data_IF_141201669148
#
_entry.id   IF_141201669148
#
_cell.length_a   1.000
_cell.length_b   1.000
_cell.length_c   1.000
_cell.angle_alpha   90.00
_cell.angle_beta   90.00
_cell.angle_gamma   90.00
#
_symmetry.space_group_name_H-M   'P 1'
#
loop_
_entity.id
_entity.type
_entity.pdbx_description
1 polymer ?
#
# COMPACT_ATOMS: atom_id res chain seq x y z
N UNK A 1 23.46 -21.66 -74.17
CA UNK A 1 24.35 -21.77 -73.40
C UNK A 1 24.01 -20.60 -71.80
N UNK A 2 24.47 -21.05 -71.03
CA UNK A 2 23.90 -21.07 -69.53
C UNK A 2 23.76 -19.35 -69.39
N UNK A 3 22.74 -19.65 -67.85
CA UNK A 3 22.33 -18.74 -67.33
C UNK A 3 23.06 -18.24 -66.04
N UNK A 4 23.29 -17.28 -65.67
CA UNK A 4 23.48 -16.94 -64.05
C UNK A 4 23.04 -15.02 -64.05
N UNK A 5 21.83 -15.39 -63.23
CA UNK A 5 21.26 -14.42 -62.60
C UNK A 5 21.67 -14.74 -61.31
N UNK A 6 21.74 -13.56 -60.05
CA UNK A 6 22.42 -13.97 -58.94
C UNK A 6 21.50 -14.08 -58.25
N UNK A 7 20.93 -14.82 -56.98
CA UNK A 7 19.26 -14.64 -56.59
C UNK A 7 20.20 -13.59 -55.22
N UNK A 8 19.56 -12.42 -54.36
CA UNK A 8 20.03 -11.68 -53.67
C UNK A 8 19.28 -12.43 -52.13
N UNK A 9 19.94 -13.12 -51.61
CA UNK A 9 19.14 -13.93 -50.24
C UNK A 9 18.83 -12.60 -49.34
N UNK A 10 17.10 -12.04 -49.03
CA UNK A 10 16.89 -11.59 -48.06
C UNK A 10 17.20 -12.16 -46.78
N UNK A 11 17.73 -12.30 -45.83
CA UNK A 11 17.58 -12.53 -44.57
C UNK A 11 16.46 -11.72 -43.21
N UNK A 12 15.38 -12.51 -42.97
CA UNK A 12 14.59 -11.78 -41.99
C UNK A 12 15.33 -11.30 -41.02
N UNK A 13 15.02 -10.24 -40.28
CA UNK A 13 15.77 -9.74 -39.11
C UNK A 13 14.21 -10.01 -38.12
N UNK A 14 15.00 -10.96 -37.04
CA UNK A 14 13.30 -11.08 -36.43
C UNK A 14 14.25 -10.21 -34.95
N UNK A 15 13.19 -8.75 -34.80
CA UNK A 15 13.06 -7.97 -34.11
C UNK A 15 12.66 -8.71 -33.19
N UNK A 16 13.60 -9.43 -32.12
CA UNK A 16 13.01 -9.30 -30.45
C UNK A 16 12.60 -8.14 -29.84
N UNK A 17 11.50 -8.16 -29.81
CA UNK A 17 10.59 -6.90 -28.56
C UNK A 17 10.79 -7.76 -27.70
N UNK A 18 11.49 -6.92 -26.58
CA UNK A 18 11.43 -7.11 -25.37
C UNK A 18 10.44 -6.12 -24.97
N UNK A 19 9.17 -6.91 -24.88
CA UNK A 19 8.23 -6.12 -23.73
C UNK A 19 9.00 -6.05 -22.65
N UNK A 20 9.67 -4.59 -22.03
CA UNK A 20 9.79 -4.13 -20.84
C UNK A 20 8.55 -4.05 -19.85
N UNK A 21 7.98 -5.30 -19.58
CA UNK A 21 6.69 -5.46 -18.45
C UNK A 21 7.07 -3.98 -17.50
N UNK A 22 6.10 -3.19 -17.79
CA UNK A 22 6.24 -1.72 -16.33
C UNK A 22 6.20 -3.02 -15.28
N UNK A 23 6.83 -2.72 -14.34
CA UNK A 23 7.45 -2.58 -13.06
C UNK A 23 6.17 -2.47 -12.36
N UNK A 24 5.59 -3.72 -12.36
CA UNK A 24 4.16 -3.71 -11.38
C UNK A 24 4.57 -3.66 -10.30
N UNK A 25 3.97 -2.34 -9.09
CA UNK A 25 4.81 -2.05 -8.02
C UNK A 25 4.72 -2.86 -7.06
N UNK A 26 6.07 -3.80 -6.52
CA UNK A 26 5.98 -5.48 -6.08
C UNK A 26 6.18 -5.12 -5.24
N UNK A 27 5.36 -6.06 -4.21
CA UNK A 27 5.85 -6.16 -2.53
C UNK A 27 7.47 -6.93 -2.36
N UNK A 28 8.26 -6.23 -1.95
CA UNK A 28 9.15 -6.57 -1.76
C UNK A 28 9.86 -6.81 -0.27
N UNK A 29 10.03 -8.02 -0.32
CA UNK A 29 10.52 -8.79 0.70
C UNK A 29 12.20 -7.90 1.58
N UNK A 30 11.89 -7.02 2.68
CA UNK A 30 12.99 -6.46 3.55
C UNK A 30 12.84 -7.00 4.86
N UNK A 31 13.82 -6.64 6.02
CA UNK A 31 13.83 -7.25 7.17
C UNK A 31 12.77 -7.06 8.09
N UNK A 32 12.42 -7.93 8.55
CA UNK A 32 11.25 -7.85 9.45
C UNK A 32 10.04 -7.73 8.70
N UNK A 33 10.20 -7.51 7.16
CA UNK A 33 8.38 -7.78 6.94
C UNK A 33 8.85 -7.55 5.15
N UNK A 34 7.70 -6.98 4.39
CA UNK A 34 7.58 -7.15 3.03
C UNK A 34 7.24 -5.35 3.03
N UNK A 35 7.43 -4.56 1.93
CA UNK A 35 7.46 -3.25 1.44
C UNK A 35 6.99 -3.15 0.39
N UNK A 36 5.94 -2.02 0.19
CA UNK A 36 5.39 -1.40 -1.21
C UNK A 36 5.37 -0.24 -1.39
N UNK A 37 5.49 0.56 -2.70
CA UNK A 37 5.46 1.83 -2.77
C UNK A 37 3.83 2.11 -3.55
N UNK A 38 3.34 3.34 -3.25
CA UNK A 38 2.01 3.50 -3.71
C UNK A 38 1.86 3.64 -5.19
N UNK A 39 1.26 2.71 -5.76
CA UNK A 39 0.75 2.94 -7.38
C UNK A 39 -0.46 3.98 -7.66
N UNK A 40 -0.87 4.73 -6.77
CA UNK A 40 -1.37 5.79 -6.57
C UNK A 40 -1.18 6.43 -5.36
N UNK A 41 -1.56 7.75 -5.07
CA UNK A 41 -1.96 8.76 -3.89
C UNK A 41 -1.50 10.09 -4.18
N UNK A 42 -2.46 10.61 -3.28
CA UNK A 42 -2.79 12.01 -3.41
C UNK A 42 -2.36 12.53 -2.14
N UNK A 43 -1.05 11.94 -1.60
CA UNK A 43 -0.95 12.23 -0.25
C UNK A 43 0.83 12.28 -0.41
N UNK A 44 1.44 12.75 1.09
CA UNK A 44 2.90 12.55 1.38
C UNK A 44 3.61 11.23 1.38
N UNK A 45 2.48 9.68 1.73
CA UNK A 45 2.83 8.61 1.29
C UNK A 45 3.84 7.99 0.31
N UNK A 46 4.95 7.42 0.72
CA UNK A 46 6.17 6.79 0.13
C UNK A 46 6.23 5.36 -0.45
N UNK A 47 5.73 5.04 1.35
CA UNK A 47 6.12 3.50 1.35
C UNK A 47 4.86 2.83 2.53
N UNK A 48 4.67 1.81 2.25
CA UNK A 48 4.08 0.63 3.49
C UNK A 48 5.00 -0.60 3.63
N UNK A 49 5.14 -1.01 4.84
CA UNK A 49 5.79 -2.14 5.85
C UNK A 49 4.21 -2.88 6.21
N UNK A 50 4.18 -4.03 5.49
CA UNK A 50 3.65 -5.01 6.16
C UNK A 50 4.79 -5.94 7.32
N UNK A 51 4.56 -6.28 8.61
CA UNK A 51 5.41 -7.32 9.52
C UNK A 51 4.38 -7.64 10.59
N UNK A 52 5.10 -8.12 11.30
CA UNK A 52 5.20 -9.20 12.60
C UNK A 52 5.93 -8.99 13.80
N UNK A 53 6.33 -7.53 14.21
CA UNK A 53 7.38 -7.48 15.20
C UNK A 53 6.72 -7.72 16.23
N UNK A 54 5.33 -6.87 16.58
CA UNK A 54 4.39 -6.82 18.30
C UNK A 54 3.06 -6.99 17.73
N UNK A 55 2.90 -8.22 16.66
CA UNK A 55 1.37 -8.22 16.17
C UNK A 55 1.50 -8.00 14.93
N UNK A 56 0.70 -8.35 13.78
CA UNK A 56 0.60 -7.91 12.39
C UNK A 56 0.43 -6.64 12.60
N UNK A 57 1.03 -5.26 11.71
CA UNK A 57 0.93 -4.22 11.94
C UNK A 57 0.96 -3.80 10.58
N UNK A 58 0.62 -2.50 9.63
CA UNK A 58 1.07 -1.76 9.17
C UNK A 58 1.82 -0.54 9.18
N UNK A 59 3.34 -0.28 9.03
CA UNK A 59 3.67 0.82 9.08
C UNK A 59 3.58 1.84 7.72
N UNK A 60 2.83 2.99 7.78
CA UNK A 60 3.19 4.00 6.76
C UNK A 60 4.13 4.84 7.07
N UNK A 61 5.42 5.13 5.54
CA UNK A 61 5.92 6.17 5.62
C UNK A 61 5.91 7.03 4.93
N UNK A 62 6.14 8.45 5.29
CA UNK A 62 5.64 9.65 4.34
C UNK A 62 6.86 10.75 4.15
N UNK A 63 6.63 11.26 2.93
CA UNK A 63 8.02 12.25 2.76
C UNK A 63 7.95 13.66 3.41
N UNK A 64 9.57 14.10 3.26
CA UNK A 64 9.01 15.26 4.23
C UNK A 64 9.83 14.70 5.52
N UNK A 65 8.80 15.52 6.44
CA UNK A 65 8.72 15.22 7.96
C UNK A 65 8.28 14.51 8.50
N UNK A 66 7.95 13.07 8.11
CA UNK A 66 7.64 12.24 8.32
C UNK A 66 5.65 12.04 8.60
N UNK A 67 5.31 13.44 8.31
CA UNK A 67 3.66 13.46 8.43
C UNK A 67 2.74 13.33 7.13
N UNK A 68 1.85 12.76 7.56
CA UNK A 68 0.55 12.49 6.08
C UNK A 68 0.26 13.10 6.33
N UNK A 69 -0.14 13.77 5.11
CA UNK A 69 -0.79 15.06 4.59
C UNK A 69 -0.85 14.94 3.11
N UNK A 70 -1.82 15.68 2.99
CA UNK A 70 -2.41 16.08 1.51
C UNK A 70 -1.29 16.44 0.93
N UNK A 71 -1.10 16.23 -0.57
CA UNK A 71 0.54 16.47 -1.49
C UNK A 71 0.10 17.83 -1.86
N UNK A 72 -1.17 18.32 -1.78
CA UNK A 72 -1.86 19.81 -1.75
C UNK A 72 -0.61 20.55 -1.08
N UNK A 73 -1.03 20.11 0.03
CA UNK A 73 -0.11 20.82 1.38
C UNK A 73 -1.69 20.89 2.12
N UNK A 74 -1.67 21.71 3.46
CA UNK A 74 -2.74 21.87 4.16
C UNK A 74 -2.46 21.97 5.95
N UNK A 75 -3.42 22.63 6.69
CA UNK A 75 -3.58 22.01 8.26
C UNK A 75 -3.83 20.90 8.41
N UNK A 76 -2.89 19.81 9.48
CA UNK A 76 -3.29 18.99 9.50
C UNK A 76 -4.13 18.58 11.05
N UNK A 77 -4.47 17.55 11.81
CA UNK A 77 -4.91 18.00 12.84
C UNK A 77 -4.17 16.02 13.35
N UNK A 78 -4.39 15.88 14.63
CA UNK A 78 -3.86 14.64 15.13
C UNK A 78 -4.52 14.18 15.41
N UNK A 79 -4.91 13.21 14.25
CA UNK A 79 -5.67 11.49 14.33
C UNK A 79 -4.79 10.44 15.02
N UNK A 80 -4.08 10.37 15.79
CA UNK A 80 -3.37 9.96 16.58
C UNK A 80 -4.21 8.87 17.52
N UNK A 81 -4.84 8.03 17.52
CA UNK A 81 -5.31 7.26 18.41
C UNK A 81 -6.72 7.42 18.35
N UNK A 82 -7.12 7.60 17.29
CA UNK A 82 -8.80 8.28 17.57
C UNK A 82 -9.54 7.04 16.62
N UNK A 83 -10.52 6.49 16.84
CA UNK A 83 -11.13 6.16 15.50
C UNK A 83 -12.05 6.72 14.93
N UNK A 84 -12.41 5.94 13.67
CA UNK A 84 -13.13 6.31 12.15
C UNK A 84 -12.42 7.35 11.49
N UNK A 85 -11.17 7.67 11.68
CA UNK A 85 -10.12 8.90 10.59
C UNK A 85 -9.27 8.16 10.03
N UNK A 86 -9.12 6.86 10.34
CA UNK A 86 -8.22 6.16 9.29
C UNK A 86 -9.05 4.44 8.64
N UNK A 87 -9.73 4.08 7.61
CA UNK A 87 -9.51 2.89 7.13
C UNK A 87 -8.89 1.77 6.09
N UNK A 88 -8.91 0.64 5.74
CA UNK A 88 -8.14 -0.04 4.40
C UNK A 88 -9.37 -0.41 3.87
N UNK A 89 -9.06 -0.15 2.27
CA UNK A 89 -10.33 -0.80 1.82
C UNK A 89 -9.45 -1.29 0.64
N UNK A 90 -10.24 -2.94 0.31
CA UNK A 90 -9.34 -4.06 -0.12
C UNK A 90 -10.75 -4.40 -0.77
N UNK A 91 -11.00 -3.93 -1.80
CA UNK A 91 -11.68 -4.75 -2.85
C UNK A 91 -13.53 -4.43 -2.47
N UNK A 92 -13.20 -3.17 -1.61
CA UNK A 92 -14.60 -2.69 -1.60
C UNK A 92 -15.59 -3.28 -0.37
N UNK A 93 -14.37 -4.00 0.02
CA UNK A 93 -14.61 -4.13 1.71
C UNK A 93 -13.97 -2.78 3.11
N UNK A 94 -14.09 -2.70 3.77
CA UNK A 94 -14.01 -1.46 4.81
C UNK A 94 -13.55 -1.77 5.63
N UNK A 95 -12.15 -1.76 6.33
CA UNK A 95 -11.45 -1.87 7.64
C UNK A 95 -11.42 -0.82 8.34
N UNK A 96 -12.33 -0.26 9.28
CA UNK A 96 -11.34 0.87 10.26
C UNK A 96 -9.91 0.41 11.19
N UNK A 97 -9.58 1.35 10.84
CA UNK A 97 -7.98 1.21 11.55
C UNK A 97 -7.71 2.66 12.56
N UNK A 98 -6.76 2.23 13.49
CA UNK A 98 -6.55 3.52 14.45
C UNK A 98 -4.80 3.34 13.85
N UNK A 99 -4.23 4.89 13.96
CA UNK A 99 -2.62 4.72 14.21
C UNK A 99 -2.44 5.26 15.95
N UNK A 100 -0.98 4.56 15.72
CA UNK A 100 0.25 5.02 16.59
C UNK A 100 1.56 5.85 15.71
N UNK A 101 1.78 6.85 16.65
CA UNK A 101 3.00 7.55 16.10
C UNK A 101 4.02 7.15 16.21
N UNK A 102 5.47 6.62 15.61
CA UNK A 102 6.43 6.03 15.71
C UNK A 102 7.65 6.45 14.88
N UNK A 103 8.06 7.32 15.94
CA UNK A 103 9.41 8.44 15.02
C UNK A 103 9.23 8.32 13.25
N UNK A 104 10.09 7.86 12.58
CA UNK A 104 9.81 8.12 11.04
C UNK A 104 9.00 7.41 10.41
N UNK A 105 8.26 6.56 11.27
CA UNK A 105 6.52 6.12 10.64
C UNK A 105 5.34 6.07 11.35
N UNK A 106 3.87 6.13 10.45
CA UNK A 106 2.69 6.15 11.18
C UNK A 106 2.34 4.46 11.17
N UNK A 107 1.92 3.71 12.43
CA UNK A 107 1.68 2.62 12.62
C UNK A 107 0.16 2.45 12.96
N UNK A 108 -0.46 1.74 11.92
CA UNK A 108 -1.84 1.50 11.39
C UNK A 108 -2.28 0.07 12.51
N UNK A 109 -3.23 -0.36 12.95
CA UNK A 109 -3.82 -1.02 14.17
C UNK A 109 -4.94 -1.21 13.97
N UNK A 110 -5.70 -2.47 13.28
CA UNK A 110 -7.12 -2.50 13.56
C UNK A 110 -8.03 -1.92 14.88
N UNK A 111 -8.93 -1.45 14.67
CA UNK A 111 -9.75 -0.46 15.86
C UNK A 111 -10.38 -1.33 16.85
N UNK A 112 -9.45 -1.78 17.85
CA UNK A 112 -9.44 -2.83 19.14
C UNK A 112 -10.64 -1.61 20.31
N UNK A 113 -10.22 -2.50 21.54
CA UNK A 113 -11.03 -1.50 22.95
C UNK A 113 -10.38 -0.37 23.08
N UNK A 114 -10.85 0.60 23.87
CA UNK A 114 -10.94 1.82 24.62
C UNK A 114 -9.39 1.36 25.52
N UNK A 115 -9.76 0.51 26.34
CA UNK A 115 -8.96 0.06 27.23
C UNK A 115 -7.17 -0.32 26.65
N UNK A 116 -6.96 -0.82 25.46
CA UNK A 116 -6.05 -0.88 24.97
C UNK A 116 -5.89 0.35 23.99
N UNK A 117 -6.27 1.22 24.18
CA UNK A 117 -6.32 2.52 23.46
C UNK A 117 -6.54 2.60 21.83
N UNK A 118 -7.58 1.44 21.18
CA UNK A 118 -7.66 0.86 20.03
C UNK A 118 -7.09 0.47 19.10
N UNK A 119 -5.82 0.16 19.84
CA UNK A 119 -4.56 -0.66 19.04
C UNK A 119 -4.79 -2.21 18.67
N UNK A 120 -5.70 -2.91 18.38
CA UNK A 120 -5.39 -4.13 18.34
C UNK A 120 -4.67 -4.48 16.76
N UNK A 121 -4.12 -5.59 17.08
CA UNK A 121 -3.36 -6.02 15.91
C UNK A 121 -4.18 -6.45 14.85
N UNK A 122 -3.67 -6.23 13.41
CA UNK A 122 -4.48 -6.55 12.71
C UNK A 122 -4.94 -7.68 12.37
N UNK A 123 -6.84 -7.79 12.08
CA UNK A 123 -7.34 -8.70 12.50
C UNK A 123 -7.62 -9.87 11.53
N UNK A 124 -7.97 -11.26 11.68
CA UNK A 124 -8.24 -12.24 10.91
C UNK A 124 -8.89 -11.56 9.02
N UNK A 125 -9.83 -10.92 9.18
CA UNK A 125 -10.25 -10.68 8.07
C UNK A 125 -9.97 -9.71 7.29
N UNK A 126 -9.44 -8.86 7.63
CA UNK A 126 -8.09 -7.65 7.09
C UNK A 126 -6.98 -8.36 6.33
N UNK A 127 -6.53 -8.89 7.40
CA UNK A 127 -5.52 -10.19 7.04
C UNK A 127 -5.69 -10.97 5.78
N UNK A 128 -6.91 -11.72 5.81
CA UNK A 128 -7.74 -12.38 4.87
C UNK A 128 -8.10 -11.42 3.25
N UNK A 129 -8.44 -10.48 3.63
CA UNK A 129 -8.73 -9.84 2.69
C UNK A 129 -7.40 -8.87 2.07
N UNK A 130 -6.34 -8.49 2.81
CA UNK A 130 -5.07 -8.34 2.35
C UNK A 130 -4.12 -9.80 1.31
N UNK A 131 -4.14 -10.91 1.58
CA UNK A 131 -3.60 -12.16 1.14
C UNK A 131 -4.64 -12.46 0.09
N UNK A 132 -6.22 -12.10 0.04
CA UNK A 132 -6.50 -12.43 -1.13
C UNK A 132 -7.10 -11.51 -1.88
N UNK A 133 -7.15 -10.17 -1.70
CA UNK A 133 -7.83 -9.06 -2.37
C UNK A 133 -6.85 -8.93 -3.69
N UNK A 134 -6.67 -7.62 -4.30
CA UNK A 134 -6.13 -7.18 -5.39
C UNK A 134 -5.60 -5.63 -5.28
N UNK A 135 -6.38 -4.71 -4.76
CA UNK A 135 -6.03 -3.22 -4.58
C UNK A 135 -6.15 -3.17 -3.15
N UNK A 136 -5.04 -2.74 -2.28
CA UNK A 136 -5.31 -2.39 -0.71
C UNK A 136 -5.56 -0.31 -1.26
N UNK A 137 -6.20 0.50 0.01
CA UNK A 137 -6.61 1.74 -0.26
C UNK A 137 -6.73 2.18 0.95
N UNK A 138 -5.53 2.88 1.65
CA UNK A 138 -5.45 3.20 2.76
C UNK A 138 -6.36 4.79 2.69
N UNK A 139 -6.99 5.29 3.47
CA UNK A 139 -7.58 6.25 3.26
C UNK A 139 -7.84 7.28 4.57
N UNK A 140 -7.14 8.24 4.60
CA UNK A 140 -7.22 8.92 5.62
C UNK A 140 -7.90 10.18 6.04
N UNK A 141 -9.24 11.07 7.18
CA UNK A 141 -9.72 11.94 6.95
C UNK A 141 -8.94 12.45 7.78
N UNK A 142 -8.17 13.58 7.24
CA UNK A 142 -7.57 14.41 8.00
C UNK A 142 -8.32 16.18 8.54
N UNK A 143 -9.24 15.78 8.23
CA UNK A 143 -9.95 17.02 8.81
C UNK A 143 -10.67 17.16 10.47
N UNK A 144 -10.45 18.27 10.81
CA UNK A 144 -10.59 18.01 12.40
C UNK A 144 -12.53 18.56 12.73
N UNK A 145 -13.12 18.86 11.43
CA UNK A 145 -14.33 19.25 11.93
C UNK A 145 -15.58 18.62 10.84
N UNK A 146 -15.73 18.26 10.13
CA UNK A 146 -16.25 17.08 9.69
C UNK A 146 -16.59 15.65 9.02
N UNK A 147 -17.36 15.13 9.92
CA UNK A 147 -17.84 13.30 9.41
C UNK A 147 -17.73 13.78 7.91
N UNK A 148 -17.78 14.34 6.60
CA UNK A 148 -18.33 14.11 5.48
C UNK A 148 -17.36 13.69 4.49
N UNK A 149 -17.42 12.80 3.61
CA UNK A 149 -17.22 12.37 2.55
C UNK A 149 -16.53 12.95 2.04
N UNK A 150 -15.80 13.42 0.93
CA UNK A 150 -15.32 14.75 -0.24
C UNK A 150 -14.54 15.79 0.31
N UNK A 151 -13.97 15.66 1.43
CA UNK A 151 -13.34 16.53 2.23
C UNK A 151 -11.69 16.85 1.71
N UNK A 152 -11.29 18.30 1.17
CA UNK A 152 -9.78 18.55 0.88
C UNK A 152 -9.02 18.06 1.55
N UNK A 153 -8.90 17.44 2.73
CA UNK A 153 -7.61 16.96 3.67
C UNK A 153 -8.26 15.20 3.70
N UNK A 154 -9.25 14.44 2.89
CA UNK A 154 -9.12 13.19 2.53
C UNK A 154 -8.02 12.99 1.67
N UNK A 155 -7.26 12.32 2.21
CA UNK A 155 -6.01 11.61 1.66
C UNK A 155 -5.95 10.37 1.65
N UNK A 156 -5.05 9.34 0.16
CA UNK A 156 -5.36 8.22 0.41
C UNK A 156 -3.99 7.73 -0.21
N UNK A 157 -3.60 6.50 -0.47
CA UNK A 157 -2.63 5.73 -1.06
C UNK A 157 -3.07 4.31 -1.38
N UNK A 158 -2.87 3.89 -2.61
CA UNK A 158 -3.47 2.57 -3.10
C UNK A 158 -2.29 1.36 -3.80
N UNK A 159 -2.03 0.60 -3.14
CA UNK A 159 -1.13 0.01 -3.05
C UNK A 159 -1.30 -1.99 -3.90
N UNK A 160 -0.79 -2.25 -5.15
CA UNK A 160 -1.53 -3.33 -5.58
C UNK A 160 -0.95 -4.74 -4.71
N UNK A 161 -2.17 -5.18 -4.56
CA UNK A 161 -1.90 -7.31 -4.01
C UNK A 161 -2.05 -7.96 -4.95
N UNK A 162 -2.38 -7.78 -6.31
CA UNK A 162 -2.86 -8.73 -7.01
C UNK A 162 -1.18 -9.61 -7.03
N UNK A 163 -1.74 -11.09 -7.20
CA UNK A 163 -0.31 -11.53 -7.66
C UNK A 163 0.32 -11.72 -6.10
N UNK A 164 0.29 -11.01 -5.14
CA UNK A 164 1.25 -11.02 -3.58
C UNK A 164 0.53 -11.53 -2.48
N UNK A 165 -0.19 -12.31 -2.74
CA UNK A 165 -1.20 -12.70 -1.54
C UNK A 165 -0.20 -14.18 -0.75
N UNK A 166 0.63 -14.70 -1.48
CA UNK A 166 1.52 -15.61 -0.58
C UNK A 166 2.33 -15.36 -0.07
N UNK A 167 3.00 -14.00 -0.58
CA UNK A 167 3.95 -13.03 0.46
C UNK A 167 3.65 -12.44 1.39
N UNK A 168 2.19 -11.65 0.88
CA UNK A 168 2.03 -10.92 2.02
C UNK A 168 1.45 -12.18 3.50
N UNK A 169 0.83 -13.44 3.58
CA UNK A 169 0.36 -14.14 4.10
C UNK A 169 1.97 -14.50 4.88
N UNK A 170 2.87 -14.83 4.22
CA UNK A 170 4.43 -14.75 4.98
C UNK A 170 4.95 -13.82 5.63
N UNK A 171 4.72 -12.64 5.58
CA UNK A 171 4.73 -11.37 6.42
C UNK A 171 4.19 -11.36 8.09
N UNK A 172 2.46 -11.39 7.55
CA UNK A 172 1.49 -11.06 8.45
C UNK A 172 0.78 -11.80 8.70
N UNK A 173 0.96 -13.52 8.35
CA UNK A 173 -0.66 -14.27 8.49
C UNK A 173 -0.09 -15.23 9.65
N UNK A 174 0.59 -15.18 10.43
CA UNK A 174 1.15 -16.09 11.28
C UNK A 174 1.79 -15.30 12.61
N UNK A 175 1.33 -13.92 13.49
CA UNK A 175 2.30 -13.48 13.97
C UNK A 175 1.85 -14.41 15.22
N UNK A 176 2.86 -14.37 15.90
CA UNK A 176 2.54 -15.06 17.72
C UNK A 176 2.82 -13.94 18.80
#
# INVERSE_FOLDING_TARGET
>A
MSKFRAMKTVLPLVFALFLSSPALAAWEEIDGGISSVPKETNSTIQAVVLHCVDGAAIDVYSGGDGTIKPAAGGEVVDYFYKPGFIRADIDGSTFPMVAAGSGDAVVLFSEGKEAESYMAPLDDALIGALTAGKLLTLAFDLNPTTAADGSTFETFASFDLDGHGETIRKAVGNCE
#
